data_IF_584556603797
#
_entry.id   IF_584556603797
#
_cell.length_a   1.000
_cell.length_b   1.000
_cell.length_c   1.000
_cell.angle_alpha   90.00
_cell.angle_beta   90.00
_cell.angle_gamma   90.00
#
_symmetry.space_group_name_H-M   'P 1'
#
loop_
_entity.id
_entity.type
_entity.pdbx_description
1 polymer ?
#
# COMPACT_ATOMS: atom_id res chain seq x y z
N UNK A 1 9.68 -10.48 15.21
CA UNK A 1 11.02 -10.41 15.30
C UNK A 1 11.01 -8.94 15.55
N UNK A 2 12.50 -8.40 15.92
CA UNK A 2 12.41 -6.98 16.50
C UNK A 2 12.29 -6.29 15.32
N UNK A 3 12.43 -6.72 14.05
CA UNK A 3 12.77 -5.84 12.99
C UNK A 3 11.71 -5.69 12.42
N UNK A 4 10.18 -6.26 12.66
CA UNK A 4 8.98 -6.61 12.74
C UNK A 4 8.63 -5.31 13.20
N UNK A 5 8.63 -5.11 14.44
CA UNK A 5 8.29 -4.38 15.31
C UNK A 5 8.49 -2.59 15.51
N UNK A 6 10.16 -2.59 15.18
CA UNK A 6 10.93 -1.73 15.06
C UNK A 6 10.11 -1.03 13.06
N UNK A 7 10.18 -1.94 11.85
CA UNK A 7 9.28 -1.23 10.76
C UNK A 7 7.93 -0.67 11.24
N UNK A 8 7.10 -1.37 11.71
CA UNK A 8 5.99 -1.18 12.17
C UNK A 8 5.68 -0.04 12.63
N UNK A 9 6.61 0.16 13.90
CA UNK A 9 6.51 1.73 15.00
C UNK A 9 7.19 2.63 13.36
N UNK A 10 7.95 2.61 12.74
CA UNK A 10 8.63 3.66 12.25
C UNK A 10 7.30 4.19 10.87
N UNK A 11 6.96 3.40 10.64
CA UNK A 11 5.30 3.15 9.67
C UNK A 11 4.48 3.83 10.33
N UNK A 12 4.16 3.53 11.28
CA UNK A 12 2.68 4.19 11.98
C UNK A 12 3.00 5.26 12.29
N UNK A 13 4.27 5.43 12.42
CA UNK A 13 4.55 7.05 13.66
C UNK A 13 5.39 7.94 12.20
N UNK A 14 5.10 7.63 10.97
CA UNK A 14 5.51 8.27 9.87
C UNK A 14 6.96 8.77 9.75
N UNK A 15 8.04 8.01 10.26
CA UNK A 15 9.46 8.13 10.71
C UNK A 15 9.73 7.53 9.17
N UNK A 16 9.12 6.65 8.54
CA UNK A 16 10.01 5.70 8.14
C UNK A 16 10.62 6.85 6.62
N UNK A 17 10.12 7.01 6.30
CA UNK A 17 10.55 7.98 5.08
C UNK A 17 11.38 8.85 5.57
N UNK A 18 11.51 9.61 6.53
CA UNK A 18 12.36 10.70 6.55
C UNK A 18 13.67 10.40 7.54
N UNK A 19 13.35 9.11 8.07
CA UNK A 19 15.07 8.58 8.48
C UNK A 19 16.04 7.84 7.43
N UNK A 20 15.02 7.15 6.17
CA UNK A 20 15.66 6.79 4.61
C UNK A 20 16.02 8.32 4.47
N UNK A 21 15.55 8.97 4.27
CA UNK A 21 15.82 10.46 3.71
C UNK A 21 17.49 10.88 4.34
N UNK A 22 16.89 10.81 5.74
CA UNK A 22 18.11 11.00 6.54
C UNK A 22 19.52 10.23 6.43
N UNK A 23 19.25 9.03 5.77
CA UNK A 23 20.51 8.16 5.69
C UNK A 23 20.83 8.22 4.60
N UNK A 24 20.54 9.17 3.33
CA UNK A 24 20.80 9.53 2.09
C UNK A 24 21.05 11.13 1.90
N UNK A 25 20.92 11.92 2.51
CA UNK A 25 20.98 13.24 2.50
C UNK A 25 22.40 13.84 1.72
N UNK A 26 23.42 12.81 1.98
CA UNK A 26 24.58 13.15 1.17
C UNK A 26 24.86 12.95 -0.75
N UNK A 27 23.44 12.07 -0.88
CA UNK A 27 23.65 11.64 -2.05
C UNK A 27 22.47 12.10 -3.23
N UNK A 28 21.77 13.60 -2.93
CA UNK A 28 21.13 14.26 -3.02
C UNK A 28 19.63 14.02 -4.11
N UNK A 29 19.37 12.83 -2.97
CA UNK A 29 18.09 12.52 -3.21
C UNK A 29 17.05 12.92 -2.90
N UNK A 30 15.75 13.15 -2.89
CA UNK A 30 14.71 13.95 -2.56
C UNK A 30 13.73 12.67 -2.13
N UNK A 31 12.45 13.14 -0.97
CA UNK A 31 11.95 12.24 -0.95
C UNK A 31 10.59 11.38 -1.68
N UNK A 32 10.60 11.83 -2.48
CA UNK A 32 9.87 10.98 -3.69
C UNK A 32 10.14 10.64 -4.50
N UNK A 33 11.65 10.80 -4.80
CA UNK A 33 12.79 10.04 -5.74
C UNK A 33 13.15 8.94 -4.57
N UNK A 34 13.17 9.13 -3.08
CA UNK A 34 13.59 7.77 -2.43
C UNK A 34 12.28 6.82 -2.29
N UNK A 35 11.49 7.53 -2.17
CA UNK A 35 10.03 6.50 -2.59
C UNK A 35 9.62 5.71 -3.85
N UNK A 36 10.00 6.48 -4.82
CA UNK A 36 10.31 5.49 -6.02
C UNK A 36 11.40 4.48 -6.19
N UNK A 37 12.26 5.06 -5.84
CA UNK A 37 13.73 3.76 -5.79
C UNK A 37 12.97 2.57 -4.70
N UNK A 38 12.36 2.93 -3.83
CA UNK A 38 12.21 2.12 -2.40
C UNK A 38 10.59 1.07 -3.39
N UNK A 39 9.97 2.01 -3.95
CA UNK A 39 8.55 1.18 -4.67
C UNK A 39 9.47 -0.13 -5.71
N UNK A 40 10.85 0.75 -6.49
CA UNK A 40 10.90 -0.04 -7.35
C UNK A 40 11.74 -1.50 -6.85
N UNK A 41 12.83 -1.21 -6.10
CA UNK A 41 13.83 -1.95 -5.92
C UNK A 41 13.46 -3.00 -4.37
N UNK A 42 12.62 -2.38 -3.64
CA UNK A 42 12.35 -3.33 -2.59
C UNK A 42 10.85 -4.07 -2.75
N UNK A 43 9.61 -2.89 -2.55
CA UNK A 43 8.36 -3.39 -3.18
C UNK A 43 7.78 -4.09 -4.13
N UNK A 44 7.88 -3.90 -5.26
CA UNK A 44 7.48 -3.99 -6.29
C UNK A 44 8.51 -4.35 -7.20
N UNK A 45 9.69 -4.98 -6.57
CA UNK A 45 10.99 -5.27 -7.73
C UNK A 45 10.75 -6.64 -8.33
N UNK A 46 10.63 -7.28 -9.38
CA UNK A 46 10.51 -8.26 -10.45
C UNK A 46 12.01 -9.16 -10.11
N UNK A 47 13.00 -8.77 -9.94
CA UNK A 47 14.25 -9.65 -9.21
C UNK A 47 14.34 -9.72 -8.41
N UNK A 48 14.86 -11.18 -7.90
CA UNK A 48 15.78 -11.43 -6.70
C UNK A 48 17.08 -10.72 -6.64
N UNK A 49 17.66 -10.83 -7.86
CA UNK A 49 19.44 -9.84 -8.05
C UNK A 49 19.40 -8.63 -7.24
N UNK A 50 20.27 -8.45 -6.11
CA UNK A 50 20.08 -7.24 -5.53
C UNK A 50 21.98 -6.67 -5.54
N UNK A 51 22.49 -7.15 -6.40
CA UNK A 51 23.89 -6.70 -7.31
C UNK A 51 23.69 -5.33 -7.03
N UNK A 52 22.69 -4.82 -8.17
CA UNK A 52 22.54 -2.89 -8.26
C UNK A 52 21.53 -2.48 -7.60
N UNK A 53 20.72 -3.15 -6.38
CA UNK A 53 19.56 -2.26 -5.32
C UNK A 53 20.57 -2.13 -4.12
N UNK A 54 20.67 -0.73 -4.61
CA UNK A 54 21.02 -0.18 -3.12
C UNK A 54 20.31 -0.43 -1.86
N UNK A 55 19.20 0.25 -1.96
CA UNK A 55 18.02 0.26 -1.29
C UNK A 55 17.22 -1.27 -0.58
N UNK A 56 17.41 -1.98 -1.65
CA UNK A 56 17.05 -2.94 -1.26
C UNK A 56 17.90 -3.85 -0.57
N UNK A 57 19.26 -3.80 -0.53
CA UNK A 57 20.18 -3.97 -0.01
C UNK A 57 20.09 -3.65 1.49
N UNK A 58 19.98 -2.22 1.81
CA UNK A 58 19.84 -1.76 2.91
C UNK A 58 18.78 -2.08 3.72
N UNK A 59 17.63 -2.16 2.80
CA UNK A 59 16.19 -2.37 3.55
C UNK A 59 16.39 -4.07 4.06
N UNK A 60 17.08 -4.71 3.35
CA UNK A 60 17.02 -6.21 4.08
C UNK A 60 18.35 -6.45 4.92
N UNK A 61 19.49 -5.25 4.68
CA UNK A 61 20.24 -5.22 6.15
C UNK A 61 19.11 -4.84 7.68
N UNK A 62 18.60 -4.14 7.53
CA UNK A 62 17.98 -3.36 8.50
C UNK A 62 16.26 -4.19 8.98
N UNK A 63 15.43 -4.88 7.65
CA UNK A 63 14.66 -5.19 7.98
C UNK A 63 14.55 -6.28 7.88
N UNK A 64 15.24 -7.75 7.83
CA UNK A 64 15.35 -8.91 7.31
C UNK A 64 14.08 -9.76 7.14
N UNK A 65 13.47 -10.14 8.22
CA UNK A 65 12.31 -10.70 8.09
C UNK A 65 11.02 -9.75 7.35
N UNK A 66 11.22 -8.65 7.82
CA UNK A 66 9.88 -7.56 6.75
C UNK A 66 10.12 -8.50 5.31
N UNK A 67 11.82 -8.23 4.83
CA UNK A 67 11.86 -8.21 3.32
C UNK A 67 11.80 -9.34 3.14
N UNK A 68 11.73 -10.53 3.93
CA UNK A 68 11.49 -11.80 3.29
C UNK A 68 10.11 -12.14 3.04
N UNK A 69 8.82 -11.26 4.15
CA UNK A 69 7.34 -11.70 3.98
C UNK A 69 7.44 -10.88 2.95
N UNK A 70 7.73 -9.39 2.40
CA UNK A 70 7.54 -8.72 1.39
C UNK A 70 7.83 -10.14 -0.41
N UNK A 71 9.23 -10.45 -0.39
CA UNK A 71 9.18 -11.35 -1.37
C UNK A 71 8.54 -12.33 -1.00
N UNK A 72 7.82 -13.01 -0.21
CA UNK A 72 6.93 -14.34 0.29
C UNK A 72 5.89 -13.73 -0.49
N UNK A 73 5.38 -12.59 -0.28
CA UNK A 73 3.85 -11.92 -1.02
C UNK A 73 4.01 -11.23 -2.53
N UNK A 74 5.18 -11.67 -3.09
CA UNK A 74 5.68 -11.26 -4.48
C UNK A 74 5.33 -12.78 -4.99
N UNK A 75 5.47 -13.70 -4.67
CA UNK A 75 5.43 -15.23 -4.75
C UNK A 75 3.95 -15.63 -5.22
N UNK A 76 3.37 -15.69 -6.50
CA UNK A 76 1.62 -15.19 -6.51
C UNK A 76 1.06 -16.86 -6.10
N UNK A 77 2.12 -17.72 -6.39
CA UNK A 77 1.76 -19.37 -6.36
C UNK A 77 1.44 -19.41 -5.29
N UNK A 78 2.24 -19.17 -4.16
CA UNK A 78 2.27 -19.50 -2.48
C UNK A 78 1.09 -18.66 -2.19
N UNK A 79 0.82 -17.89 -2.58
CA UNK A 79 -0.28 -16.77 -2.02
C UNK A 79 -2.02 -16.80 -2.06
N UNK A 80 -2.54 -17.47 -1.58
CA UNK A 80 -4.26 -17.53 -1.96
C UNK A 80 -4.56 -16.33 -2.58
N UNK A 81 -4.65 -15.08 -2.42
CA UNK A 81 -5.36 -13.74 -2.34
C UNK A 81 -4.84 -13.44 -3.94
N UNK A 82 -3.21 -13.70 -4.24
CA UNK A 82 -2.66 -13.23 -5.45
C UNK A 82 -3.55 -14.48 -6.41
N UNK A 83 -3.74 -15.74 -5.67
CA UNK A 83 -4.05 -16.43 -6.45
C UNK A 83 -5.57 -16.11 -7.01
N UNK A 84 -6.09 -15.52 -5.97
CA UNK A 84 -7.64 -15.29 -6.50
C UNK A 84 -7.50 -13.77 -7.97
N UNK A 85 -6.37 -13.24 -7.41
CA UNK A 85 -6.49 -11.95 -8.32
C UNK A 85 -6.37 -12.46 -9.72
N UNK A 86 -5.08 -13.36 -9.91
CA UNK A 86 -4.82 -14.21 -11.34
C UNK A 86 -5.97 -14.67 -11.93
N UNK A 87 -7.09 -15.90 -11.09
CA UNK A 87 -8.43 -15.83 -11.55
C UNK A 87 -9.24 -15.27 -12.38
N UNK A 88 -9.31 -14.26 -11.50
CA UNK A 88 -9.85 -13.00 -12.05
C UNK A 88 -9.58 -12.23 -13.34
N UNK A 89 -8.07 -12.28 -13.34
CA UNK A 89 -7.54 -11.93 -14.69
C UNK A 89 -7.54 -13.14 -16.08
N UNK A 90 -7.65 -14.30 -15.78
CA UNK A 90 -7.74 -15.06 -17.11
C UNK A 90 -9.29 -15.03 -17.27
N UNK A 91 -10.52 -14.68 -16.35
CA UNK A 91 -11.41 -14.38 -16.43
C UNK A 91 -11.78 -12.91 -17.26
N UNK A 92 -10.85 -12.33 -17.29
CA UNK A 92 -10.93 -10.97 -17.68
C UNK A 92 -10.54 -10.86 -19.27
N UNK A 93 -9.39 -11.89 -19.00
CA UNK A 93 -9.03 -12.03 -21.10
C UNK A 93 -10.19 -13.23 -21.72
N UNK A 94 -10.78 -13.65 -21.36
CA UNK A 94 -11.72 -14.85 -22.07
C UNK A 94 -13.08 -13.51 -22.14
N UNK A 95 -13.25 -12.21 -21.46
CA UNK A 95 -14.55 -11.27 -21.51
C UNK A 95 -13.24 -10.32 -22.84
N UNK A 96 -12.46 -10.47 -23.14
CA UNK A 96 -11.97 -9.73 -24.19
C UNK A 96 -11.14 -8.31 -23.38
N UNK A 97 -11.47 -7.94 -22.42
CA UNK A 97 -10.88 -6.94 -21.22
C UNK A 97 -9.58 -6.76 -21.41
N UNK A 98 -8.31 -6.38 -21.98
CA UNK A 98 -7.40 -6.21 -22.33
C UNK A 98 -6.84 -5.28 -20.79
N UNK A 99 -7.51 -4.06 -20.15
CA UNK A 99 -6.97 -3.61 -19.33
C UNK A 99 -6.92 -3.99 -18.33
N UNK A 100 -7.28 -5.58 -17.89
CA UNK A 100 -7.04 -6.07 -16.80
C UNK A 100 -5.29 -7.23 -16.68
N UNK A 101 -4.95 -7.43 -18.40
CA UNK A 101 -3.75 -8.16 -19.07
C UNK A 101 -2.91 -7.34 -18.05
N UNK A 102 -2.82 -7.42 -16.73
CA UNK A 102 -0.70 -6.85 -16.12
C UNK A 102 -0.46 -8.29 -16.03
N UNK A 103 0.61 -8.36 -16.06
CA UNK A 103 1.40 -9.03 -15.57
C UNK A 103 1.89 -9.41 -14.18
N UNK A 104 1.99 -10.79 -14.01
CA UNK A 104 1.84 -11.35 -12.50
C UNK A 104 2.77 -10.80 -11.82
N UNK A 105 3.68 -9.95 -12.50
CA UNK A 105 5.05 -8.42 -11.35
C UNK A 105 3.86 -7.30 -11.24
N UNK A 106 2.77 -7.07 -11.76
CA UNK A 106 1.81 -6.21 -11.02
C UNK A 106 0.81 -6.66 -10.11
N UNK A 107 0.89 -8.21 -10.07
CA UNK A 107 -0.12 -8.57 -8.71
C UNK A 107 -0.10 -7.92 -7.16
N UNK A 108 0.94 -7.70 -7.26
CA UNK A 108 1.05 -7.07 -5.10
C UNK A 108 0.61 -5.49 -5.64
N UNK A 109 1.46 -4.92 -6.41
CA UNK A 109 0.60 -3.61 -6.67
C UNK A 109 -1.08 -3.61 -7.00
N UNK A 110 -1.44 -4.09 -7.58
CA UNK A 110 -2.69 -4.53 -8.05
C UNK A 110 -3.75 -4.90 -6.44
N UNK A 111 -3.45 -5.76 -5.92
CA UNK A 111 -3.62 -6.33 -4.48
C UNK A 111 -3.88 -5.02 -3.51
N UNK A 112 -2.71 -4.64 -3.50
CA UNK A 112 -2.42 -3.32 -2.47
C UNK A 112 -3.46 -2.13 -3.27
N UNK A 113 -3.83 -2.14 -4.07
CA UNK A 113 -4.55 -0.86 -4.54
C UNK A 113 -6.32 -1.59 -4.56
N UNK A 114 -6.55 -3.15 -4.58
CA UNK A 114 -7.95 -3.36 -3.82
C UNK A 114 -8.15 -2.99 -2.90
N UNK A 115 -7.19 -3.67 -2.09
CA UNK A 115 -7.43 -3.49 -0.64
C UNK A 115 -7.58 -2.03 0.38
N UNK A 116 -7.10 -1.10 -0.69
CA UNK A 116 -7.40 0.28 -0.51
C UNK A 116 -8.69 0.30 -0.68
N UNK A 117 -8.91 0.49 -2.31
CA UNK A 117 -10.26 0.49 -2.74
C UNK A 117 -11.19 0.19 -1.46
N UNK A 118 -11.59 -1.45 -1.02
CA UNK A 118 -12.26 -2.40 -0.36
C UNK A 118 -12.38 -1.05 1.25
N UNK A 119 -11.54 -0.15 1.88
CA UNK A 119 -11.21 -0.19 2.70
C UNK A 119 -11.98 1.15 2.57
N UNK A 120 -11.51 2.38 1.35
CA UNK A 120 -12.15 3.54 1.39
C UNK A 120 -13.98 2.97 0.95
N UNK A 121 -13.64 1.73 0.59
CA UNK A 121 -15.41 1.62 0.24
C UNK A 121 -16.17 1.62 1.24
N UNK A 122 -15.80 0.71 2.68
CA UNK A 122 -16.80 1.00 3.72
C UNK A 122 -16.38 2.18 4.56
N UNK A 123 -15.70 2.62 4.72
CA UNK A 123 -15.46 4.01 4.70
C UNK A 123 -16.89 4.87 4.45
N UNK A 124 -16.80 4.89 2.79
CA UNK A 124 -18.33 5.33 2.08
C UNK A 124 -19.29 5.07 2.49
N UNK A 125 -19.30 4.11 2.66
CA UNK A 125 -20.62 3.37 3.86
C UNK A 125 -20.95 3.67 4.73
N UNK A 126 -20.35 3.79 5.62
CA UNK A 126 -20.36 4.17 7.08
C UNK A 126 -20.46 5.82 7.00
N UNK A 127 -19.81 6.48 6.06
CA UNK A 127 -19.94 7.74 6.08
C UNK A 127 -22.15 8.33 5.46
N UNK A 128 -22.38 7.85 4.65
CA UNK A 128 -23.96 7.53 3.81
C UNK A 128 -24.63 6.95 4.71
N UNK A 129 -24.31 6.56 5.67
CA UNK A 129 -25.47 6.18 6.89
C UNK A 129 -25.41 6.63 7.74
N UNK A 130 -24.28 7.93 7.70
CA UNK A 130 -24.57 8.40 9.01
C UNK A 130 -24.87 10.27 8.39
N UNK A 131 -25.27 10.20 6.57
CA UNK A 131 -25.98 11.08 6.45
C UNK A 131 -24.83 12.29 5.74
N UNK A 132 -23.37 11.65 5.68
CA UNK A 132 -22.16 12.44 5.04
C UNK A 132 -22.64 12.39 3.79
N UNK A 133 -22.09 13.09 3.13
CA UNK A 133 -21.74 13.33 1.26
C UNK A 133 -20.19 13.16 1.61
N UNK A 134 -20.00 12.12 0.56
CA UNK A 134 -18.62 12.07 0.70
C UNK A 134 -18.73 11.25 -0.47
N UNK A 135 -17.01 11.78 -1.68
CA UNK A 135 -16.49 11.32 -2.46
C UNK A 135 -15.27 11.05 -1.96
N UNK A 136 -14.75 9.73 -2.88
CA UNK A 136 -13.44 9.05 -2.57
C UNK A 136 -12.61 9.07 -4.40
N UNK A 137 -11.47 10.07 -4.28
CA UNK A 137 -10.66 10.19 -5.13
C UNK A 137 -9.36 9.56 -4.25
N UNK A 138 -8.92 9.08 -5.26
CA UNK A 138 -6.91 8.54 -5.27
C UNK A 138 -7.02 8.20 -3.49
N UNK A 139 -6.39 8.70 -2.77
CA UNK A 139 -6.00 8.44 -1.46
C UNK A 139 -6.54 9.20 -0.77
N UNK A 140 -7.65 10.03 -0.99
CA UNK A 140 -8.57 11.26 -0.52
C UNK A 140 -10.07 10.87 -0.44
N UNK A 141 -10.58 11.43 0.86
CA UNK A 141 -12.02 11.65 0.74
C UNK A 141 -12.01 12.98 0.82
N UNK A 142 -13.59 13.87 -0.31
CA UNK A 142 -13.57 15.19 -0.23
C UNK A 142 -14.95 14.89 0.10
N UNK A 143 -14.66 16.15 0.70
CA UNK A 143 -15.96 16.63 1.35
C UNK A 143 -16.77 17.70 0.62
N UNK A 144 -18.19 18.11 0.73
CA UNK A 144 -18.73 19.42 0.29
C UNK A 144 -18.41 20.53 1.22
N UNK A 145 -17.69 22.35 0.77
CA UNK A 145 -17.48 22.74 1.55
C UNK A 145 -18.48 23.56 2.55
N UNK A 146 -19.97 23.20 2.35
CA UNK A 146 -20.44 23.42 3.34
C UNK A 146 -20.66 22.91 4.67
N UNK A 147 -19.95 21.70 5.11
CA UNK A 147 -19.90 21.71 6.17
C UNK A 147 -18.70 20.37 6.76
N UNK A 148 -17.80 21.19 5.91
CA UNK A 148 -16.15 20.66 6.07
C UNK A 148 -15.86 20.10 7.41
N UNK A 149 -15.64 20.87 8.60
CA UNK A 149 -15.74 20.66 9.80
C UNK A 149 -15.99 19.48 10.05
N UNK A 150 -17.47 19.61 10.72
CA UNK A 150 -18.07 18.70 11.14
C UNK A 150 -17.74 17.27 10.54
N UNK A 151 -18.24 16.98 9.30
CA UNK A 151 -18.09 15.87 8.31
C UNK A 151 -16.37 15.54 8.62
N UNK A 152 -15.46 16.26 8.84
CA UNK A 152 -14.11 16.13 9.00
C UNK A 152 -14.26 14.93 10.10
N UNK A 153 -14.86 14.93 11.01
CA UNK A 153 -14.53 14.42 12.22
C UNK A 153 -15.34 13.85 12.00
N UNK A 154 -16.18 13.32 11.12
CA UNK A 154 -17.07 11.92 11.12
C UNK A 154 -16.64 10.88 10.23
N UNK A 155 -15.52 11.69 9.36
CA UNK A 155 -14.60 10.94 8.46
C UNK A 155 -13.84 10.19 9.10
N UNK A 156 -13.07 11.24 10.08
CA UNK A 156 -11.89 10.60 10.75
C UNK A 156 -12.18 9.35 11.87
N UNK A 157 -13.43 9.44 12.51
CA UNK A 157 -14.52 8.13 13.41
C UNK A 157 -14.49 7.30 12.32
N UNK A 158 -14.96 7.48 10.95
CA UNK A 158 -15.27 6.31 9.95
C UNK A 158 -13.99 5.49 9.75
N UNK A 159 -12.77 6.25 9.19
CA UNK A 159 -11.52 5.91 8.63
C UNK A 159 -10.76 5.43 10.01
N UNK A 160 -11.11 5.53 11.45
CA UNK A 160 -10.64 4.76 12.58
C UNK A 160 -10.86 3.06 12.32
N UNK A 161 -12.63 3.30 13.21
CA UNK A 161 -13.33 2.23 12.94
C UNK A 161 -13.09 1.37 11.66
N UNK A 162 -13.14 1.33 10.32
CA UNK A 162 -12.77 0.74 9.35
C UNK A 162 -11.41 0.04 9.55
N UNK A 163 -10.48 0.95 9.35
CA UNK A 163 -8.80 0.41 9.71
C UNK A 163 -8.95 -0.61 10.63
N UNK A 164 -9.42 -0.56 12.34
CA UNK A 164 -9.93 -1.79 13.15
C UNK A 164 -10.34 -2.86 12.46
N UNK A 165 -11.06 -2.52 11.75
CA UNK A 165 -11.72 -3.71 11.59
C UNK A 165 -10.84 -4.63 10.32
N UNK A 166 -10.53 -3.46 9.62
CA UNK A 166 -9.07 -4.59 8.96
C UNK A 166 -7.72 -5.13 9.70
N UNK A 167 -7.69 -4.48 10.70
CA UNK A 167 -6.80 -4.99 12.03
C UNK A 167 -5.66 -4.22 11.70
N UNK A 168 -5.80 -2.76 10.92
CA UNK A 168 -4.59 -1.44 11.43
C UNK A 168 -4.99 -0.89 11.97
N UNK A 169 -4.17 -0.41 12.95
CA UNK A 169 -3.88 0.58 13.93
C UNK A 169 -3.38 1.52 14.20
#
# INVERSE_FOLDING_TARGET
ADDELLYLWKTTTGRFWDDILTEHQGEGFDRAEIKQKMFAEVFYSKTKKLSWKVFAKEFKAQYPNVYLLIEQWKEPLKNEILKGILLDKKRAVELGDMTLMQNQETALPNFMMLMESEIFREVLKSLYRKRVSAVHIHDAIVLPDTRAKVDAEQVEEAMRAVYKQFGLH
#
